data_IF_546827343315
#
_entry.id   IF_546827343315
#
_cell.length_a   1.000
_cell.length_b   1.000
_cell.length_c   1.000
_cell.angle_alpha   90.00
_cell.angle_beta   90.00
_cell.angle_gamma   90.00
#
_symmetry.space_group_name_H-M   'P 1'
#
loop_
_entity.id
_entity.type
_entity.pdbx_description
1 polymer ?
#
# COMPACT_ATOMS: atom_id res chain seq x y z
N UNK A 1 -2.65 -31.67 19.32
CA UNK A 1 -2.73 -31.34 17.87
C UNK A 1 -4.04 -30.38 17.43
N UNK A 2 -4.83 -29.86 18.20
CA UNK A 2 -5.59 -28.74 17.89
C UNK A 2 -4.93 -27.26 18.58
N UNK A 3 -3.97 -27.72 19.30
CA UNK A 3 -2.79 -26.81 19.96
C UNK A 3 -1.68 -26.07 19.30
N UNK A 4 -1.33 -26.82 18.56
CA UNK A 4 0.33 -26.93 17.17
C UNK A 4 -0.34 -26.11 16.61
N UNK A 5 -1.48 -26.47 15.88
CA UNK A 5 -2.25 -25.82 14.95
C UNK A 5 -2.64 -24.32 14.72
N UNK A 6 -2.72 -23.92 16.09
CA UNK A 6 -3.28 -22.54 16.27
C UNK A 6 -1.83 -21.58 16.29
N UNK A 7 -0.71 -22.32 16.92
CA UNK A 7 0.43 -21.36 16.70
C UNK A 7 1.27 -21.36 15.61
N UNK A 8 0.79 -22.63 14.96
CA UNK A 8 1.27 -22.56 12.84
C UNK A 8 0.29 -21.84 12.28
N UNK A 9 -0.85 -21.63 12.83
CA UNK A 9 -1.39 -20.62 11.99
C UNK A 9 -0.87 -19.18 11.93
N UNK A 10 -0.86 -19.02 13.32
CA UNK A 10 -0.15 -17.62 13.87
C UNK A 10 1.27 -17.59 13.00
N UNK A 11 2.10 -18.30 12.99
CA UNK A 11 3.62 -18.07 12.58
C UNK A 11 2.98 -17.84 11.06
N UNK A 12 2.12 -18.82 10.19
CA UNK A 12 1.57 -18.68 8.78
C UNK A 12 1.67 -16.78 8.63
N UNK A 13 -0.01 -16.73 8.89
CA UNK A 13 -0.36 -15.29 9.05
C UNK A 13 1.06 -13.95 9.28
N UNK A 14 2.15 -14.22 10.11
CA UNK A 14 2.96 -13.40 10.56
C UNK A 14 4.16 -13.88 9.18
N UNK A 15 4.39 -14.63 8.74
CA UNK A 15 5.18 -14.46 7.56
C UNK A 15 4.52 -13.94 6.58
N UNK A 16 2.88 -13.98 6.44
CA UNK A 16 1.94 -13.61 5.26
C UNK A 16 2.59 -11.94 5.07
N UNK A 17 1.98 -11.49 6.44
CA UNK A 17 2.75 -10.06 7.13
C UNK A 17 4.17 -9.07 6.88
N UNK A 18 5.17 -10.20 7.10
CA UNK A 18 6.31 -9.44 6.76
C UNK A 18 6.36 -9.64 5.23
N UNK A 19 6.24 -10.40 4.45
CA UNK A 19 6.15 -10.79 3.27
C UNK A 19 5.44 -9.59 2.79
N UNK A 20 4.14 -9.00 2.93
CA UNK A 20 3.43 -7.98 2.48
C UNK A 20 4.05 -6.57 2.73
N UNK A 21 5.22 -6.55 4.10
CA UNK A 21 5.83 -5.58 3.93
C UNK A 21 7.44 -5.23 3.35
N UNK A 22 7.68 -6.51 2.67
CA UNK A 22 8.25 -6.85 1.60
C UNK A 22 8.24 -6.44 0.36
N UNK A 23 7.48 -6.65 -0.06
CA UNK A 23 6.34 -5.95 -1.45
C UNK A 23 5.75 -4.35 -1.13
N UNK A 24 5.92 -3.75 -0.14
CA UNK A 24 5.29 -2.65 -0.53
C UNK A 24 7.10 -1.77 -0.19
N UNK A 25 7.97 -2.17 0.35
CA UNK A 25 9.09 -1.59 0.46
C UNK A 25 10.00 -1.64 -0.99
N UNK A 26 9.97 -2.91 -1.58
CA UNK A 26 10.10 -3.31 -3.04
C UNK A 26 9.47 -2.36 -3.95
N UNK A 27 7.97 -2.49 -3.95
CA UNK A 27 7.64 -1.53 -4.70
C UNK A 27 7.69 0.11 -4.62
N UNK A 28 7.61 0.73 -3.42
CA UNK A 28 8.22 1.91 -3.59
C UNK A 28 9.50 2.44 -3.95
N UNK A 29 10.64 1.83 -3.39
CA UNK A 29 11.73 1.90 -3.58
C UNK A 29 12.32 1.93 -5.26
N UNK A 30 11.92 0.86 -5.65
CA UNK A 30 12.01 0.50 -7.69
C UNK A 30 11.12 1.78 -8.16
N UNK A 31 9.82 1.73 -7.53
CA UNK A 31 9.30 3.12 -8.55
C UNK A 31 9.79 4.49 -7.77
N UNK A 32 10.37 4.71 -6.73
CA UNK A 32 11.19 5.88 -6.79
C UNK A 32 12.73 5.58 -7.55
N UNK A 33 13.08 4.81 -7.82
CA UNK A 33 14.40 4.54 -8.81
C UNK A 33 14.10 5.32 -10.37
N UNK A 34 12.87 4.33 -10.56
CA UNK A 34 12.25 4.69 -12.22
C UNK A 34 12.02 6.02 -12.59
N UNK A 35 11.21 7.03 -11.14
CA UNK A 35 10.80 8.63 -11.26
C UNK A 35 12.21 9.48 -11.52
N UNK A 36 13.30 8.62 -10.64
CA UNK A 36 14.62 9.30 -10.83
C UNK A 36 15.37 9.02 -12.05
N UNK A 37 15.26 8.13 -12.67
CA UNK A 37 15.86 8.15 -14.14
C UNK A 37 14.81 8.89 -15.09
N UNK A 38 13.89 9.55 -14.65
CA UNK A 38 13.18 10.43 -15.88
C UNK A 38 12.18 9.93 -16.22
N UNK A 39 11.41 10.80 -17.06
CA UNK A 39 10.01 10.96 -17.58
C UNK A 39 10.62 9.67 -19.58
N UNK A 40 10.09 8.46 -19.66
CA UNK A 40 10.23 8.04 -21.06
C UNK A 40 8.46 7.85 -21.62
N UNK A 41 8.45 7.97 -23.05
CA UNK A 41 7.53 7.93 -24.24
C UNK A 41 6.27 6.46 -23.15
N UNK A 42 6.83 5.62 -22.63
CA UNK A 42 6.01 4.26 -22.62
C UNK A 42 5.99 4.35 -20.83
N UNK A 43 6.58 5.11 -20.24
CA UNK A 43 6.42 5.39 -18.24
C UNK A 43 6.16 6.79 -18.04
N UNK A 44 5.80 7.66 -19.21
CA UNK A 44 5.48 8.87 -18.20
C UNK A 44 4.21 9.37 -17.57
N UNK A 45 3.02 8.41 -18.08
CA UNK A 45 2.06 8.46 -17.17
C UNK A 45 2.02 7.75 -16.31
N UNK A 46 2.33 6.48 -15.91
CA UNK A 46 2.51 5.84 -14.80
C UNK A 46 3.31 6.63 -13.87
N UNK A 47 5.00 7.29 -14.34
CA UNK A 47 5.39 7.91 -13.44
C UNK A 47 4.85 9.58 -12.50
N UNK A 48 4.11 9.97 -13.53
CA UNK A 48 3.03 11.09 -13.00
C UNK A 48 2.28 10.53 -11.87
N UNK A 49 1.63 9.55 -12.36
CA UNK A 49 0.81 9.10 -11.35
C UNK A 49 1.39 8.49 -9.98
N UNK A 50 2.27 7.83 -9.89
CA UNK A 50 3.30 7.69 -8.76
C UNK A 50 3.93 8.75 -8.08
N UNK A 51 3.78 10.01 -8.92
CA UNK A 51 4.18 10.97 -7.92
C UNK A 51 2.99 11.52 -7.29
N UNK A 52 1.98 11.33 -6.93
CA UNK A 52 0.69 11.40 -6.78
C UNK A 52 0.67 10.52 -5.52
N UNK A 53 1.25 9.43 -5.60
CA UNK A 53 1.32 8.69 -4.01
C UNK A 53 2.45 8.82 -3.23
N UNK A 54 1.74 7.97 -1.96
CA UNK A 54 2.40 8.69 -0.59
C UNK A 54 3.52 7.70 -0.69
N UNK A 55 4.73 7.22 -1.25
CA UNK A 55 5.54 6.35 -1.27
C UNK A 55 6.35 6.85 -0.04
N UNK A 56 6.70 7.27 0.52
CA UNK A 56 7.65 8.23 1.72
C UNK A 56 6.60 7.02 2.49
N UNK A 57 5.61 7.96 3.00
CA UNK A 57 4.91 6.76 3.81
C UNK A 57 4.39 5.61 3.62
N UNK A 58 4.65 5.32 2.45
CA UNK A 58 4.52 3.42 2.10
C UNK A 58 5.80 2.73 2.36
N UNK A 59 6.99 3.39 2.70
CA UNK A 59 8.53 3.19 3.18
C UNK A 59 8.36 2.98 4.40
N UNK A 60 7.72 4.46 5.11
CA UNK A 60 7.71 4.17 6.27
C UNK A 60 6.86 3.34 6.78
N UNK A 61 6.02 3.30 6.44
CA UNK A 61 5.02 1.87 6.96
C UNK A 61 5.66 0.39 6.83
N UNK A 62 6.36 0.07 5.76
CA UNK A 62 7.11 -1.30 5.38
C UNK A 62 8.30 -1.64 6.75
N UNK A 63 8.87 -0.24 7.36
CA UNK A 63 10.02 0.30 8.69
C UNK A 63 8.92 -0.53 9.48
N UNK A 64 7.89 -0.51 10.30
CA UNK A 64 7.52 -0.37 11.14
C UNK A 64 7.05 -1.94 11.24
N UNK A 65 6.24 -2.47 9.55
CA UNK A 65 5.90 -3.92 9.60
C UNK A 65 7.60 -4.58 10.24
N UNK A 66 8.36 -4.25 9.64
CA UNK A 66 9.49 -5.26 10.11
C UNK A 66 10.02 -5.43 11.36
N UNK A 67 10.00 -4.01 12.18
CA UNK A 67 9.93 -3.61 13.68
C UNK A 67 9.23 -4.42 14.07
N UNK A 68 7.42 -4.53 13.41
CA UNK A 68 6.93 -5.07 14.72
C UNK A 68 7.05 -6.57 14.16
N UNK A 69 7.25 -7.19 13.40
CA UNK A 69 7.96 -8.62 12.65
C UNK A 69 8.88 -8.71 14.01
N UNK A 70 10.17 -7.85 13.88
CA UNK A 70 11.30 -8.49 15.16
C UNK A 70 10.43 -8.52 16.32
N UNK A 71 9.64 -8.01 16.86
CA UNK A 71 8.98 -8.40 18.23
C UNK A 71 8.05 -9.63 18.51
N UNK A 72 7.63 -9.91 17.05
CA UNK A 72 6.92 -11.11 17.34
C UNK A 72 7.68 -12.49 17.33
N UNK A 73 9.14 -12.05 17.25
CA UNK A 73 10.15 -13.29 17.31
C UNK A 73 10.04 -14.27 18.84
N UNK A 74 10.66 -12.76 19.74
CA UNK A 74 10.62 -12.78 21.45
C UNK A 74 8.77 -13.66 21.98
N UNK A 75 8.01 -13.02 21.09
CA UNK A 75 6.89 -13.54 21.39
C UNK A 75 6.38 -14.79 21.08
N UNK A 76 7.28 -15.87 19.83
CA UNK A 76 6.87 -16.42 19.30
C UNK A 76 7.87 -18.01 20.38
N UNK A 77 9.06 -17.79 20.33
CA UNK A 77 10.00 -17.99 21.44
C UNK A 77 10.09 -18.07 22.76
N UNK A 78 9.77 -17.30 23.31
CA UNK A 78 9.13 -17.36 24.79
C UNK A 78 7.66 -17.45 24.68
N UNK A 79 7.15 -18.67 25.25
CA UNK A 79 5.70 -18.79 25.29
C UNK A 79 5.13 -18.16 26.33
N UNK A 80 5.84 -18.48 27.75
CA UNK A 80 5.60 -18.21 29.05
C UNK A 80 5.53 -16.55 29.17
N UNK A 81 6.16 -15.98 28.74
CA UNK A 81 5.84 -14.35 28.30
C UNK A 81 4.71 -13.74 27.79
N UNK A 82 3.46 -13.38 28.30
CA UNK A 82 2.56 -12.59 27.85
C UNK A 82 2.73 -11.02 27.00
N UNK A 83 3.85 -10.53 28.07
CA UNK A 83 4.25 -9.51 27.56
C UNK A 83 4.54 -8.92 25.76
N UNK A 84 5.64 -9.83 25.49
CA UNK A 84 5.87 -9.50 24.20
C UNK A 84 4.91 -9.91 22.97
N UNK A 85 3.63 -10.59 24.00
CA UNK A 85 2.61 -10.81 22.71
C UNK A 85 1.78 -9.43 22.70
N UNK A 86 1.45 -8.68 23.73
CA UNK A 86 0.60 -7.75 23.63
C UNK A 86 1.14 -6.84 22.98
N UNK A 87 2.49 -6.67 23.08
CA UNK A 87 3.21 -5.47 22.48
C UNK A 87 3.75 -5.50 21.19
N UNK A 88 4.03 -6.76 20.61
CA UNK A 88 3.73 -6.64 19.05
C UNK A 88 2.05 -6.99 18.79
N UNK A 89 0.76 -7.10 19.59
CA UNK A 89 -0.17 -6.84 19.14
C UNK A 89 -1.18 -5.52 18.86
N UNK A 90 -0.27 -4.86 20.07
CA UNK A 90 -0.42 -3.18 19.96
C UNK A 90 0.46 -3.04 18.16
N UNK A 91 1.54 -2.92 18.40
CA UNK A 91 2.18 -2.91 17.34
C UNK A 91 1.80 -2.72 16.04
N UNK A 92 0.94 -4.09 15.77
CA UNK A 92 0.24 -4.69 14.55
C UNK A 92 -1.05 -3.74 14.27
N UNK A 93 -1.98 -3.24 15.12
CA UNK A 93 -2.78 -2.63 15.08
C UNK A 93 -2.43 -1.15 14.56
N UNK A 94 -1.39 -0.84 15.44
CA UNK A 94 -0.48 0.32 14.62
C UNK A 94 -0.31 0.52 13.63
N UNK A 95 0.09 -0.42 12.86
CA UNK A 95 0.64 -0.84 11.50
C UNK A 95 -0.51 -1.10 10.50
N UNK A 96 -1.54 -1.71 10.81
CA UNK A 96 -3.48 -1.62 10.37
C UNK A 96 -3.89 -0.51 10.12
N UNK A 97 -3.25 0.22 11.30
CA UNK A 97 -4.36 1.84 10.78
C UNK A 97 -3.53 2.54 10.19
N UNK A 98 -2.36 2.51 9.96
CA UNK A 98 -1.48 3.27 9.53
C UNK A 98 -1.65 2.56 7.76
N UNK A 99 -1.38 1.48 7.42
CA UNK A 99 -1.99 1.01 6.12
C UNK A 99 -3.20 1.46 5.67
N UNK A 100 -4.21 1.26 6.27
CA UNK A 100 -5.57 1.65 6.07
C UNK A 100 -5.20 3.01 5.85
N UNK A 101 -4.66 4.46 6.53
CA UNK A 101 -4.65 5.75 6.41
C UNK A 101 -4.05 5.85 5.02
N UNK A 102 -3.03 5.20 4.50
CA UNK A 102 -2.41 5.23 3.02
C UNK A 102 -3.41 4.69 1.82
N UNK A 103 -4.38 3.63 2.42
CA UNK A 103 -5.11 3.01 1.38
C UNK A 103 -6.36 3.89 0.91
N UNK A 104 -6.73 4.57 2.14
CA UNK A 104 -8.01 5.77 2.19
C UNK A 104 -7.32 7.28 1.46
N UNK A 105 -6.04 7.49 1.63
CA UNK A 105 -5.78 8.77 1.16
C UNK A 105 -5.43 8.15 -0.63
N UNK A 106 -5.20 7.47 -0.80
CA UNK A 106 -5.07 7.00 -2.70
C UNK A 106 -6.55 6.28 -2.78
N UNK A 107 -7.38 6.49 -1.75
CA UNK A 107 -8.79 6.08 -2.38
C UNK A 107 -9.17 7.60 -2.92
N UNK A 108 -9.24 8.40 -2.01
CA UNK A 108 -9.59 9.65 -1.97
C UNK A 108 -8.85 10.62 -3.55
N UNK A 109 -7.80 10.25 -3.39
CA UNK A 109 -7.21 10.58 -4.78
C UNK A 109 -8.16 10.09 -5.94
N UNK A 110 -8.58 8.88 -6.27
CA UNK A 110 -9.37 8.54 -7.34
C UNK A 110 -10.95 9.26 -7.24
N UNK A 111 -11.23 9.90 -6.18
CA UNK A 111 -12.53 10.72 -6.58
C UNK A 111 -12.53 11.76 -7.22
N UNK A 112 -10.81 12.55 -7.17
CA UNK A 112 -10.94 13.82 -7.23
C UNK A 112 -9.90 13.44 -8.53
N UNK A 113 -9.57 12.53 -9.05
CA UNK A 113 -8.73 12.31 -10.33
C UNK A 113 -8.61 13.03 -11.53
N UNK A 114 -9.99 13.60 -12.17
CA UNK A 114 -9.45 14.67 -13.27
C UNK A 114 -9.38 16.19 -12.76
N UNK A 115 -9.53 16.58 -11.84
CA UNK A 115 -9.13 17.86 -10.80
C UNK A 115 -7.40 17.93 -10.50
N UNK A 116 -7.05 16.48 -9.79
CA UNK A 116 -5.72 16.79 -9.38
C UNK A 116 -5.01 16.36 -10.63
N UNK A 117 -5.66 15.47 -11.59
CA UNK A 117 -4.67 15.70 -13.02
C UNK A 117 -4.21 16.79 -13.50
N UNK A 118 -5.54 17.42 -13.80
CA UNK A 118 -5.33 18.83 -13.85
C UNK A 118 -4.31 20.23 -13.44
N UNK A 119 -4.15 19.93 -12.07
CA UNK A 119 -3.28 20.43 -11.49
C UNK A 119 -1.99 19.92 -11.17
N UNK A 120 -1.62 19.06 -11.79
CA UNK A 120 -0.97 18.14 -12.05
C UNK A 120 0.13 18.18 -13.59
N UNK A 121 -1.08 17.96 -14.57
CA UNK A 121 -0.53 18.61 -15.73
C UNK A 121 -0.11 20.00 -16.10
N UNK A 122 -0.56 20.77 -15.46
CA UNK A 122 -0.01 22.87 -15.23
C UNK A 122 1.33 22.38 -14.85
N UNK A 123 1.52 21.61 -13.63
CA UNK A 123 2.93 21.61 -13.53
C UNK A 123 4.22 20.84 -14.24
N UNK A 124 3.73 20.05 -15.48
CA UNK A 124 4.38 19.53 -16.01
C UNK A 124 5.74 20.00 -16.96
N UNK A 125 6.89 20.25 -17.14
CA UNK A 125 7.13 20.92 -18.09
C UNK A 125 6.68 20.89 -19.81
N UNK A 126 7.09 21.14 -20.64
CA UNK A 126 6.61 21.30 -21.84
C UNK A 126 6.68 19.56 -23.06
N UNK A 127 8.01 18.80 -22.24
CA UNK A 127 8.30 17.84 -22.78
C UNK A 127 7.60 17.01 -22.35
N UNK A 128 7.25 16.87 -21.26
CA UNK A 128 6.58 15.66 -20.81
C UNK A 128 4.87 16.01 -20.91
N UNK A 129 4.44 16.90 -21.16
CA UNK A 129 3.05 17.50 -21.61
C UNK A 129 3.17 16.94 -23.11
N UNK A 130 4.01 17.12 -24.07
CA UNK A 130 4.27 16.01 -25.04
C UNK A 130 4.03 14.58 -25.37
N UNK A 131 4.91 14.07 -24.63
CA UNK A 131 5.27 12.45 -24.09
C UNK A 131 3.44 12.16 -23.74
N UNK A 132 2.98 12.70 -22.91
CA UNK A 132 1.30 12.59 -22.64
C UNK A 132 0.71 12.63 -23.70
N UNK A 133 0.46 13.66 -24.87
CA UNK A 133 0.06 13.98 -25.89
C UNK A 133 0.38 12.91 -26.74
N UNK A 134 1.45 12.46 -27.10
CA UNK A 134 1.88 11.14 -27.65
C UNK A 134 1.43 9.70 -27.50
N UNK A 135 1.88 9.55 -26.29
CA UNK A 135 1.14 7.87 -25.50
C UNK A 135 -0.51 8.19 -25.89
N UNK A 136 -1.28 8.99 -25.77
CA UNK A 136 -2.63 9.00 -25.36
C UNK A 136 -3.27 9.48 -26.72
N UNK A 137 -2.45 9.69 -27.64
CA UNK A 137 -3.20 10.23 -29.24
C UNK A 137 -3.82 12.05 -28.55
N UNK A 138 -4.24 12.68 -28.02
CA UNK A 138 -5.01 13.67 -27.63
C UNK A 138 -4.01 15.31 -27.18
N UNK A 139 -4.45 15.88 -27.67
CA UNK A 139 -4.43 17.40 -27.48
C UNK A 139 -4.53 18.75 -26.64
N UNK A 140 -3.49 18.97 -25.60
CA UNK A 140 -4.12 19.95 -24.49
C UNK A 140 -4.93 18.94 -23.62
N UNK A 141 -4.85 19.44 -22.48
CA UNK A 141 -5.86 18.94 -21.27
C UNK A 141 -7.02 18.61 -21.26
N UNK A 142 -7.58 19.68 -21.43
CA UNK A 142 -9.49 19.81 -21.32
C UNK A 142 -10.03 19.35 -22.92
N UNK A 143 -9.55 20.62 -23.72
CA UNK A 143 -9.09 20.67 -24.73
C UNK A 143 -8.15 21.21 -25.87
N UNK A 144 -7.85 21.93 -27.25
CA UNK A 144 -6.74 21.90 -27.51
C UNK A 144 -6.27 23.40 -27.32
N UNK A 145 -7.32 24.28 -26.76
CA UNK A 145 -6.76 25.81 -26.24
C UNK A 145 -7.08 25.74 -24.75
N UNK A 146 -7.29 24.93 -23.79
CA UNK A 146 -7.41 25.24 -22.06
C UNK A 146 -7.24 23.66 -21.22
N UNK A 147 -5.79 24.27 -21.11
CA UNK A 147 -4.29 25.22 -21.17
C UNK A 147 -4.64 24.74 -22.55
N UNK A 148 -3.75 25.21 -23.70
CA UNK A 148 -3.39 25.48 -25.08
C UNK A 148 -2.38 23.67 -25.21
N UNK A 149 -2.60 22.72 -26.24
CA UNK A 149 -1.63 21.88 -26.60
C UNK A 149 0.07 22.02 -26.70
N UNK A 150 0.82 21.62 -26.68
CA UNK A 150 2.45 21.83 -27.27
C UNK A 150 2.17 21.30 -28.45
N UNK A 151 2.84 21.49 -29.30
CA UNK A 151 3.45 21.73 -30.70
C UNK A 151 3.96 20.28 -30.93
N UNK A 152 3.71 19.12 -31.16
CA UNK A 152 4.53 18.14 -31.31
C UNK A 152 4.19 16.82 -32.56
N UNK A 153 4.53 15.83 -32.73
CA UNK A 153 4.38 14.99 -33.64
C UNK A 153 2.46 14.38 -33.68
N UNK A 154 2.36 14.27 -33.04
CA UNK A 154 0.79 14.18 -32.54
C UNK A 154 -0.39 15.16 -32.44
N UNK A 155 -0.06 16.76 -32.38
CA UNK A 155 -0.50 17.88 -32.36
C UNK A 155 0.37 19.09 -33.43
N UNK A 156 0.36 18.46 -34.59
CA UNK A 156 1.44 19.06 -35.54
C UNK A 156 0.68 20.55 -35.85
N UNK A 157 -0.41 21.06 -35.32
CA UNK A 157 -1.50 22.24 -35.63
C UNK A 157 -2.76 22.50 -34.92
N UNK A 158 -3.51 23.57 -34.94
CA UNK A 158 -4.02 23.46 -33.97
C UNK A 158 -5.52 22.60 -34.90
N UNK A 159 -5.91 22.46 -35.88
CA UNK A 159 -6.71 21.67 -37.10
C UNK A 159 -6.60 19.96 -36.21
N UNK A 160 -5.69 20.25 -36.35
CA UNK A 160 -5.83 18.35 -35.87
C UNK A 160 -5.37 18.23 -34.51
N UNK A 161 -5.26 19.19 -33.46
CA UNK A 161 -5.67 19.01 -32.42
C UNK A 161 -7.31 19.45 -32.07
N UNK A 162 -7.21 20.41 -32.21
CA UNK A 162 -9.05 19.83 -32.44
C UNK A 162 -9.90 18.76 -32.50
N UNK A 163 -9.36 18.29 -33.45
CA UNK A 163 -9.59 17.16 -34.13
C UNK A 163 -9.71 15.66 -33.11
N UNK A 164 -7.97 15.74 -32.78
CA UNK A 164 -7.97 14.33 -31.54
C UNK A 164 -8.72 15.01 -30.37
N UNK A 165 -8.99 15.64 -29.91
CA UNK A 165 -9.43 16.56 -28.95
C UNK A 165 -8.86 16.16 -27.22
N UNK A 166 -9.20 16.83 -25.89
CA UNK A 166 -8.55 16.85 -24.78
C UNK A 166 -8.11 15.53 -24.20
N UNK A 167 -6.60 15.55 -23.55
CA UNK A 167 -5.98 14.46 -22.76
C UNK A 167 -7.07 14.25 -21.53
N UNK A 168 -7.76 14.68 -20.61
CA UNK A 168 -8.43 14.04 -19.75
C UNK A 168 -9.25 13.31 -19.72
N UNK A 169 -10.15 12.82 -20.80
CA UNK A 169 -10.79 11.21 -20.41
C UNK A 169 -9.51 10.20 -21.01
N UNK A 170 -8.44 9.90 -21.74
CA UNK A 170 -7.93 9.30 -21.81
C UNK A 170 -6.91 8.95 -20.45
N UNK A 171 -6.21 9.64 -20.42
CA UNK A 171 -4.98 10.15 -19.04
C UNK A 171 -6.39 9.58 -17.60
N UNK A 172 -7.51 10.08 -17.78
CA UNK A 172 -8.60 9.52 -16.16
C UNK A 172 -9.18 8.68 -16.46
N UNK A 173 -9.43 7.71 -17.65
CA UNK A 173 -9.37 6.40 -17.35
C UNK A 173 -8.19 5.46 -17.26
N UNK A 174 -7.36 5.92 -17.58
CA UNK A 174 -6.04 5.31 -17.03
C UNK A 174 -5.47 5.56 -15.67
N UNK A 175 -5.63 6.84 -15.19
CA UNK A 175 -5.65 7.08 -13.72
C UNK A 175 -6.37 6.12 -12.91
N UNK A 176 -8.26 6.20 -13.12
CA UNK A 176 -8.56 5.27 -12.18
C UNK A 176 -8.63 3.75 -12.36
N UNK A 177 -7.89 3.60 -13.22
CA UNK A 177 -7.83 1.98 -13.65
C UNK A 177 -6.34 1.70 -12.66
N UNK A 178 -5.29 2.47 -12.56
CA UNK A 178 -3.86 1.83 -12.14
C UNK A 178 -4.15 2.02 -10.80
N UNK A 179 -4.96 3.18 -10.35
CA UNK A 179 -5.00 3.49 -8.48
C UNK A 179 -6.14 2.45 -8.18
N UNK A 180 -7.16 1.90 -8.80
CA UNK A 180 -7.86 1.03 -8.15
C UNK A 180 -6.58 -0.66 -8.32
N UNK A 181 -5.90 -0.47 -9.15
CA UNK A 181 -5.24 -1.75 -8.69
C UNK A 181 -4.54 -1.25 -7.15
N UNK A 182 -3.91 -0.33 -7.08
CA UNK A 182 -2.89 -0.23 -5.97
C UNK A 182 -4.13 0.01 -4.69
N UNK A 183 -5.23 0.74 -4.73
CA UNK A 183 -6.46 0.72 -3.88
C UNK A 183 -6.74 -0.53 -3.54
N UNK A 184 -6.86 -1.60 -4.49
CA UNK A 184 -7.03 -3.20 -3.87
C UNK A 184 -6.08 -3.57 -3.36
N UNK A 185 -4.70 -3.62 -3.87
CA UNK A 185 -3.41 -3.98 -3.17
C UNK A 185 -3.38 -3.62 -2.12
N UNK A 186 -3.37 -2.35 -1.09
CA UNK A 186 -3.66 -2.06 -0.03
C UNK A 186 -4.24 -2.47 0.46
N UNK A 187 -5.84 -2.20 0.40
CA UNK A 187 -6.81 -2.79 0.97
C UNK A 187 -6.81 -4.39 1.29
N UNK A 188 -6.00 -5.08 0.10
CA UNK A 188 -5.48 -6.59 0.60
C UNK A 188 -4.90 -7.02 1.35
N UNK A 189 -3.74 -6.06 1.83
CA UNK A 189 -2.58 -5.80 3.12
C UNK A 189 -3.15 -5.27 4.12
N UNK A 190 -4.43 -4.36 4.48
CA UNK A 190 -5.02 -4.58 5.50
C UNK A 190 -5.83 -5.85 6.14
N UNK A 191 -6.39 -6.34 5.16
CA UNK A 191 -7.14 -8.04 5.27
C UNK A 191 -5.57 -8.80 6.02
N UNK A 192 -4.90 -8.97 5.85
CA UNK A 192 -3.82 -9.65 6.15
C UNK A 192 -3.76 -9.19 7.67
N UNK A 193 -3.18 -7.83 8.01
CA UNK A 193 -3.27 -7.22 8.91
C UNK A 193 -4.25 -6.89 10.41
N UNK A 194 -5.74 -7.11 10.09
CA UNK A 194 -6.63 -7.78 10.32
C UNK A 194 -6.32 -9.02 10.74
N UNK A 195 -6.21 -10.39 10.05
CA UNK A 195 -6.32 -11.66 10.04
C UNK A 195 -5.05 -11.61 11.39
N UNK A 196 -4.12 -11.08 11.09
CA UNK A 196 -2.37 -11.04 11.98
C UNK A 196 -3.52 -10.67 13.69
N UNK A 197 -3.99 -9.79 13.55
CA UNK A 197 -4.46 -9.00 14.97
C UNK A 197 -5.28 -10.23 15.24
N UNK A 198 -6.72 -10.38 14.58
CA UNK A 198 -7.26 -12.06 15.18
C UNK A 198 -6.91 -12.99 15.70
N UNK A 199 -5.69 -13.63 14.95
CA UNK A 199 -4.62 -14.25 15.31
C UNK A 199 -4.05 -13.72 16.94
N UNK A 200 -3.12 -13.43 16.54
CA UNK A 200 -2.88 -12.75 17.82
C UNK A 200 -3.80 -12.55 19.32
N UNK A 201 -5.22 -12.32 18.97
CA UNK A 201 -6.19 -12.09 20.03
C UNK A 201 -6.72 -13.51 20.55
N UNK A 202 -6.52 -14.55 19.67
CA UNK A 202 -6.87 -16.32 19.95
C UNK A 202 -5.52 -16.87 20.56
N UNK A 203 -4.40 -16.57 20.29
CA UNK A 203 -3.29 -16.86 20.93
C UNK A 203 -2.99 -16.39 22.36
N UNK A 204 -3.41 -15.08 22.90
CA UNK A 204 -3.64 -14.10 23.65
C UNK A 204 -4.36 -15.24 24.75
N UNK A 205 -5.57 -15.15 24.06
CA UNK A 205 -6.55 -15.99 25.22
C UNK A 205 -5.96 -17.85 25.55
N UNK A 206 -5.85 -18.32 24.55
CA UNK A 206 -4.75 -19.55 24.73
C UNK A 206 -3.73 -19.52 26.00
N UNK A 207 -2.48 -18.79 25.83
CA UNK A 207 -1.71 -18.32 26.80
C UNK A 207 -2.03 -18.19 28.34
N UNK A 208 -3.30 -17.06 28.13
CA UNK A 208 -3.83 -16.87 29.52
C UNK A 208 -4.74 -18.38 29.90
N UNK A 209 -5.45 -18.79 29.43
CA UNK A 209 -5.78 -20.10 29.86
C UNK A 209 -4.56 -21.22 30.49
N UNK A 210 -3.71 -21.55 29.53
CA UNK A 210 -2.89 -22.23 30.02
C UNK A 210 -1.95 -21.68 31.40
N UNK A 211 -2.24 -20.23 31.72
CA UNK A 211 -1.49 -19.60 32.72
C UNK A 211 -2.48 -19.96 34.16
N UNK A 212 -3.45 -20.04 33.86
CA UNK A 212 -4.82 -20.16 34.75
C UNK A 212 -4.36 -21.70 35.53
N UNK A 213 -4.75 -22.85 34.14
CA UNK A 213 -4.83 -24.11 34.55
C UNK A 213 -3.37 -24.82 35.23
N UNK A 214 -2.42 -24.08 35.16
CA UNK A 214 -1.13 -24.35 35.84
C UNK A 214 -0.80 -23.76 37.22
N UNK A 215 -1.61 -22.77 37.62
CA UNK A 215 -1.83 -21.72 38.68
C UNK A 215 -2.51 -23.10 39.36
N UNK A 216 -3.77 -23.65 39.04
CA UNK A 216 -4.70 -24.32 39.29
C UNK A 216 -4.07 -25.80 39.96
N UNK A 217 -3.17 -26.09 39.49
CA UNK A 217 -2.40 -27.60 38.97
C UNK A 217 -1.08 -27.46 40.18
N UNK A 218 -0.61 -26.35 40.40
CA UNK A 218 0.31 -26.09 41.26
C UNK A 218 -0.16 -25.78 42.80
N UNK A 219 -1.50 -25.36 43.01
CA UNK A 219 -2.08 -25.10 43.82
C UNK A 219 -2.98 -26.45 44.78
N UNK A 220 -3.52 -27.02 43.80
CA UNK A 220 -3.82 -28.58 43.93
C UNK A 220 -3.09 -29.83 44.58
N UNK A 221 -1.54 -29.16 44.61
CA UNK A 221 -0.64 -29.79 45.09
C UNK A 221 -0.23 -30.90 44.18
N UNK A 222 1.61 -31.18 43.68
CA UNK A 222 1.81 -32.75 43.25
C UNK A 222 1.30 -33.81 44.25
N UNK A 223 0.30 -34.37 44.59
CA UNK A 223 0.48 -35.43 45.98
C UNK A 223 -1.30 -36.16 46.16
N UNK A 224 -2.16 -35.24 44.91
CA UNK A 224 -3.83 -35.90 45.71
C UNK A 224 -4.03 -36.90 44.38
N UNK A 225 -3.16 -37.92 43.99
CA UNK A 225 -3.25 -39.38 43.83
C UNK A 225 -2.42 -40.25 44.19
#
# INVERSE_FOLDING_TARGET
MARDSILLTYMAMDAAFVISGALILIFALVTKAEIASGPTADRVARDLLFDMCPLNAAIGNAVIVFITFLLTVPAIVMPMTRGWLKLSGYMMVVCGFFTMIIGLDIWFETLKTRENLFVIWKKQPSTTQSLLQQEFLCCGYMNSTSPPFVVDTTCPNALVAAAQGGCVGPLAAYANNFLDVIFTGAFGIVGVDVALIIMTAILLKDRKEKERYRHIDEKSGAGAF
#
